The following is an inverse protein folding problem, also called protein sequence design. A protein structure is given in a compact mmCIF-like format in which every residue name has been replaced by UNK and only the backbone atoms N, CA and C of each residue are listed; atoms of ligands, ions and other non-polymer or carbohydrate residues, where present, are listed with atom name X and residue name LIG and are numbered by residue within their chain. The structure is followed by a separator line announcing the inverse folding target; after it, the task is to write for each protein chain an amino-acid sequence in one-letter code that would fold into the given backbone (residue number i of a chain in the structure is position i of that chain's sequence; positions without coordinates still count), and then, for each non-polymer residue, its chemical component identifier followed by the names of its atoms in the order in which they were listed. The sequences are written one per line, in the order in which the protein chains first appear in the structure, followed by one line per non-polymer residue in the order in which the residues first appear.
data_IF_384213998103
#
_entry.id   IF_384213998103
#
_cell.length_a   1.000
_cell.length_b   1.000
_cell.length_c   1.000
_cell.angle_alpha   90.00
_cell.angle_beta   90.00
_cell.angle_gamma   90.00
#
_symmetry.space_group_name_H-M   'P 1'
#
loop_
_entity.id
_entity.type
_entity.pdbx_description
1 polymer ?
#
# COMPACT_ATOMS: atom_id res chain seq x y z
N UNK A 1 -4.24 53.95 -9.54
CA UNK A 1 -5.34 53.06 -9.57
C UNK A 1 -4.55 51.98 -10.58
N UNK A 2 -4.21 51.07 -10.25
CA UNK A 2 -3.54 49.91 -10.92
C UNK A 2 -4.05 48.79 -10.42
N UNK A 3 -4.81 47.63 -10.14
CA UNK A 3 -5.27 46.81 -9.94
C UNK A 3 -4.42 45.90 -9.84
N UNK A 4 -4.02 44.80 -8.73
CA UNK A 4 -3.03 43.69 -8.42
C UNK A 4 -4.23 42.40 -8.90
N UNK A 5 -4.04 41.82 -9.89
CA UNK A 5 -5.14 40.76 -10.34
C UNK A 5 -4.66 39.40 -8.86
N UNK A 6 -5.69 38.82 -8.95
CA UNK A 6 -5.46 37.43 -7.84
C UNK A 6 -4.70 36.08 -8.31
N UNK A 7 -3.70 35.72 -7.74
CA UNK A 7 -2.32 35.05 -8.18
C UNK A 7 -3.59 33.33 -8.94
N UNK A 8 -3.57 32.57 -10.28
CA UNK A 8 -4.30 31.51 -10.35
C UNK A 8 -3.51 30.52 -9.40
N UNK A 9 -4.58 29.67 -8.94
CA UNK A 9 -4.80 28.33 -8.14
C UNK A 9 -3.98 27.34 -8.48
N UNK A 10 -2.35 27.21 -8.16
CA UNK A 10 -2.04 25.57 -8.93
C UNK A 10 -2.54 24.88 -8.14
N UNK A 11 -3.54 24.11 -8.85
CA UNK A 11 -3.87 22.92 -8.28
C UNK A 11 -2.76 21.84 -8.15
N UNK A 12 -2.29 21.18 -7.29
CA UNK A 12 -1.24 20.33 -7.69
C UNK A 12 -2.29 18.96 -7.93
N UNK A 13 -1.78 18.95 -8.79
CA UNK A 13 -3.06 17.75 -9.46
C UNK A 13 -1.74 16.26 -8.68
N UNK A 14 -2.30 15.76 -7.83
CA UNK A 14 -1.25 14.76 -7.39
C UNK A 14 -1.61 13.26 -8.49
N UNK A 15 -0.62 12.69 -9.09
CA UNK A 15 -0.57 11.64 -9.87
C UNK A 15 -1.62 10.57 -9.43
N UNK A 16 -2.66 10.72 -10.45
CA UNK A 16 -3.38 9.30 -10.66
C UNK A 16 -3.30 7.87 -10.09
N UNK A 17 -2.67 7.62 -9.29
CA UNK A 17 -2.20 6.19 -9.15
C UNK A 17 -2.58 5.49 -10.15
N UNK A 18 -2.16 5.44 -10.89
CA UNK A 18 -2.56 4.47 -12.50
C UNK A 18 -3.23 2.85 -11.88
N UNK A 19 -4.07 3.13 -12.54
CA UNK A 19 -5.02 1.77 -12.39
C UNK A 19 -3.92 0.97 -13.52
N UNK A 20 -3.56 0.52 -12.50
CA UNK A 20 -2.39 -1.40 -13.26
C UNK A 20 -3.54 -2.01 -13.46
N UNK A 21 -2.93 -2.38 -14.68
CA UNK A 21 -4.06 -3.53 -15.34
C UNK A 21 -3.88 -4.91 -14.96
N UNK A 22 -3.94 -5.11 -13.97
CA UNK A 22 -3.74 -6.61 -13.40
C UNK A 22 -5.17 -7.62 -13.22
N UNK A 23 -6.15 -6.54 -13.21
CA UNK A 23 -7.47 -7.77 -12.48
C UNK A 23 -8.10 -8.38 -14.09
N UNK A 24 -8.18 -7.95 -15.08
CA UNK A 24 -8.19 -8.92 -16.17
C UNK A 24 -7.61 -10.41 -15.77
N UNK A 25 -6.47 -10.63 -15.79
CA UNK A 25 -5.60 -11.84 -15.79
C UNK A 25 -5.14 -12.38 -14.03
N UNK A 26 -5.99 -11.82 -13.08
CA UNK A 26 -5.74 -12.54 -12.04
C UNK A 26 -7.59 -12.74 -11.90
N UNK A 27 -8.47 -12.60 -12.69
CA UNK A 27 -9.71 -13.14 -13.22
C UNK A 27 -9.54 -14.57 -13.66
N UNK A 28 -8.65 -14.57 -14.79
CA UNK A 28 -8.99 -15.45 -15.53
C UNK A 28 -8.17 -16.62 -15.13
N UNK A 29 -7.48 -16.35 -14.25
CA UNK A 29 -6.55 -17.00 -13.61
C UNK A 29 -7.23 -17.78 -11.99
N UNK A 30 -8.23 -16.70 -11.59
CA UNK A 30 -8.52 -17.46 -10.42
C UNK A 30 -9.84 -18.48 -11.31
N UNK A 31 -10.05 -17.93 -11.69
CA UNK A 31 -10.97 -19.24 -12.79
C UNK A 31 -10.44 -20.46 -12.86
N UNK A 32 -9.35 -20.68 -13.50
CA UNK A 32 -8.29 -21.43 -13.43
C UNK A 32 -8.14 -22.95 -12.63
N UNK A 33 -7.74 -22.05 -11.43
CA UNK A 33 -7.12 -21.89 -9.93
C UNK A 33 -8.61 -22.85 -9.45
N UNK A 34 -9.81 -22.07 -9.54
CA UNK A 34 -11.29 -22.94 -9.44
C UNK A 34 -11.52 -24.20 -10.22
N UNK A 35 -11.25 -24.07 -10.98
CA UNK A 35 -11.62 -25.64 -12.01
C UNK A 35 -10.37 -26.91 -11.60
N UNK A 36 -9.27 -26.22 -11.22
CA UNK A 36 -8.37 -27.29 -10.62
C UNK A 36 -8.87 -27.66 -9.16
N UNK A 37 -9.69 -26.94 -8.28
CA UNK A 37 -9.66 -27.05 -6.99
C UNK A 37 -11.08 -27.81 -7.40
N UNK A 38 -12.05 -27.90 -8.16
CA UNK A 38 -13.11 -28.10 -8.25
C UNK A 38 -13.12 -29.72 -8.88
N UNK A 39 -11.98 -30.13 -9.87
CA UNK A 39 -11.37 -31.17 -10.08
C UNK A 39 -10.78 -32.11 -9.15
N UNK A 40 -10.25 -31.58 -8.07
CA UNK A 40 -9.39 -32.33 -7.42
C UNK A 40 -10.65 -32.61 -6.14
N UNK A 41 -11.59 -31.81 -5.85
CA UNK A 41 -12.34 -32.08 -5.34
C UNK A 41 -13.22 -33.08 -5.75
N UNK A 42 -13.77 -33.10 -7.19
CA UNK A 42 -15.09 -34.59 -7.92
C UNK A 42 -13.92 -35.76 -8.09
N UNK A 43 -12.62 -35.41 -7.71
CA UNK A 43 -11.59 -36.88 -8.19
C UNK A 43 -11.79 -37.38 -6.11
N UNK A 44 -11.58 -36.49 -5.13
CA UNK A 44 -11.63 -36.74 -3.76
C UNK A 44 -12.77 -37.23 -3.09
N UNK A 45 -14.11 -37.04 -3.59
CA UNK A 45 -15.42 -37.51 -3.73
C UNK A 45 -15.89 -38.75 -4.27
N UNK A 46 -14.87 -39.09 -5.40
CA UNK A 46 -15.16 -40.81 -6.11
C UNK A 46 -14.29 -41.44 -5.53
N UNK A 47 -13.58 -41.28 -4.72
CA UNK A 47 -12.60 -41.61 -4.18
C UNK A 47 -12.85 -43.30 -2.96
N UNK A 48 -14.02 -42.76 -2.60
CA UNK A 48 -15.28 -43.95 -2.15
C UNK A 48 -15.57 -44.77 -2.81
N UNK A 49 -15.22 -45.77 -2.50
CA UNK A 49 -15.97 -47.23 -3.00
C UNK A 49 -14.82 -47.93 -4.34
N UNK A 50 -14.03 -47.11 -4.77
CA UNK A 50 -13.22 -47.52 -5.97
C UNK A 50 -12.66 -48.36 -5.42
N UNK A 51 -12.15 -49.64 -6.78
CA UNK A 51 -11.13 -50.64 -6.64
C UNK A 51 -9.78 -49.64 -5.86
N UNK A 52 -8.89 -50.37 -5.58
CA UNK A 52 -7.61 -50.16 -4.57
C UNK A 52 -6.89 -49.26 -6.02
N UNK A 53 -6.70 -50.35 -7.29
CA UNK A 53 -5.91 -50.01 -8.24
C UNK A 53 -6.22 -48.68 -9.28
N UNK A 54 -7.59 -48.58 -9.03
CA UNK A 54 -8.19 -47.23 -9.69
C UNK A 54 -8.00 -45.73 -8.99
N UNK A 55 -8.12 -46.12 -7.06
CA UNK A 55 -7.73 -45.33 -6.14
C UNK A 55 -6.13 -44.92 -6.43
N UNK A 56 -5.47 -45.83 -6.59
CA UNK A 56 -3.62 -45.58 -6.97
C UNK A 56 -3.42 -44.08 -8.25
N UNK A 57 -4.33 -45.21 -9.43
CA UNK A 57 -4.45 -44.11 -10.67
C UNK A 57 -4.62 -42.27 -10.25
N UNK A 58 -6.02 -42.19 -9.63
CA UNK A 58 -6.30 -40.83 -9.03
C UNK A 58 -5.38 -40.03 -8.40
N UNK A 59 -5.16 -41.09 -7.34
CA UNK A 59 -4.07 -40.16 -6.67
C UNK A 59 -2.81 -39.65 -7.20
N UNK A 60 -2.42 -40.36 -8.62
CA UNK A 60 -1.34 -39.56 -9.74
C UNK A 60 -2.18 -38.45 -10.32
N UNK A 61 -3.09 -38.79 -10.20
CA UNK A 61 -3.37 -37.70 -11.30
C UNK A 61 -4.09 -36.76 -10.62
N UNK A 62 -4.30 -36.78 -9.45
CA UNK A 62 -4.47 -35.43 -8.25
C UNK A 62 -3.17 -34.79 -7.68
N UNK A 63 -2.02 -35.73 -7.67
CA UNK A 63 -0.77 -35.10 -7.25
C UNK A 63 -0.10 -34.98 -8.68
N UNK A 64 -0.64 -35.01 -9.69
CA UNK A 64 0.30 -33.99 -11.19
C UNK A 64 -0.55 -32.62 -11.20
N UNK A 65 -2.14 -32.34 -10.63
CA UNK A 65 -3.13 -31.70 -10.78
C UNK A 65 -2.76 -30.44 -9.53
N UNK A 66 -2.19 -31.32 -8.43
CA UNK A 66 -1.70 -30.13 -7.29
C UNK A 66 -0.03 -29.57 -7.78
N UNK A 67 0.64 -30.09 -8.29
CA UNK A 67 1.86 -29.49 -8.52
C UNK A 67 1.40 -28.53 -9.75
N UNK A 68 0.66 -28.97 -10.32
CA UNK A 68 0.57 -27.50 -11.81
C UNK A 68 -0.25 -26.34 -10.80
N UNK A 69 -1.43 -26.80 -10.03
CA UNK A 69 -1.91 -25.23 -8.91
C UNK A 69 -0.30 -25.18 -8.23
N UNK A 70 0.39 -25.46 -7.62
CA UNK A 70 1.41 -25.00 -6.92
C UNK A 70 2.35 -24.32 -7.80
N UNK A 71 2.85 -24.36 -9.28
CA UNK A 71 3.56 -23.67 -10.38
C UNK A 71 2.78 -22.19 -10.36
N UNK A 72 1.43 -22.38 -11.22
CA UNK A 72 0.11 -21.63 -10.74
C UNK A 72 0.29 -20.15 -9.92
N UNK A 73 0.36 -20.90 -9.26
CA UNK A 73 0.43 -20.17 -7.63
C UNK A 73 1.75 -19.33 -6.95
N UNK A 74 2.92 -20.11 -7.35
CA UNK A 74 4.15 -19.69 -7.02
C UNK A 74 4.16 -17.88 -7.61
N UNK A 75 3.68 -17.24 -8.91
CA UNK A 75 4.08 -15.82 -8.55
C UNK A 75 3.08 -15.02 -7.41
N UNK A 76 2.23 -15.57 -6.80
CA UNK A 76 1.55 -15.06 -5.88
C UNK A 76 2.07 -15.20 -4.26
N UNK A 77 3.04 -16.37 -4.22
CA UNK A 77 3.65 -16.78 -3.06
C UNK A 77 4.98 -15.98 -2.93
N UNK A 78 5.80 -15.49 -3.96
CA UNK A 78 6.88 -14.84 -3.77
C UNK A 78 6.22 -13.12 -4.28
N UNK A 79 4.77 -12.59 -4.74
CA UNK A 79 4.82 -11.51 -4.26
C UNK A 79 3.60 -11.10 -3.52
N UNK A 80 3.27 -11.81 -2.55
CA UNK A 80 2.57 -11.29 -1.79
C UNK A 80 3.19 -10.70 -0.47
N UNK A 81 4.37 -11.03 -0.11
CA UNK A 81 5.06 -10.25 0.96
C UNK A 81 5.99 -9.07 -0.17
N UNK A 82 5.26 -7.93 -0.23
CA UNK A 82 5.49 -6.50 -0.24
C UNK A 82 6.78 -6.37 1.24
N UNK A 83 7.80 -6.26 1.15
CA UNK A 83 8.89 -6.61 1.89
C UNK A 83 8.40 -5.78 3.32
N UNK A 84 8.18 -6.15 4.63
CA UNK A 84 7.48 -5.80 5.48
C UNK A 84 8.87 -4.68 6.39
N UNK A 85 9.77 -5.19 5.72
CA UNK A 85 10.95 -4.78 5.79
C UNK A 85 11.02 -2.66 4.82
N UNK A 86 10.29 -2.73 4.11
CA UNK A 86 10.21 -1.41 2.96
C UNK A 86 9.21 -0.60 4.45
N UNK A 87 8.29 -1.22 4.32
CA UNK A 87 6.97 -0.64 5.44
C UNK A 87 7.52 -0.11 6.77
N UNK A 88 8.08 -0.96 7.29
CA UNK A 88 8.84 -0.43 8.38
C UNK A 88 9.80 0.83 8.36
N UNK A 89 10.22 0.85 7.38
CA UNK A 89 11.60 1.73 6.58
C UNK A 89 10.77 3.16 5.98
N UNK A 90 9.80 2.70 6.03
CA UNK A 90 8.64 3.72 5.43
C UNK A 90 8.03 4.32 6.85
N UNK A 91 7.91 3.69 7.53
CA UNK A 91 7.04 4.10 8.98
C UNK A 91 8.09 4.79 9.61
N UNK A 92 9.56 4.43 9.85
CA UNK A 92 10.37 5.39 10.65
C UNK A 92 10.66 6.42 9.96
N UNK A 93 10.93 6.64 8.53
CA UNK A 93 11.33 7.80 7.97
C UNK A 93 9.75 8.84 8.25
N UNK A 94 8.53 8.31 8.06
CA UNK A 94 7.74 9.22 8.33
C UNK A 94 7.39 9.93 9.70
N UNK A 95 8.15 8.91 10.95
CA UNK A 95 8.14 9.40 12.16
C UNK A 95 9.10 10.38 12.16
N UNK A 96 9.97 10.29 12.04
CA UNK A 96 11.34 11.04 11.86
C UNK A 96 11.05 12.34 11.23
N UNK A 97 10.61 12.35 9.94
CA UNK A 97 9.96 13.60 9.27
C UNK A 97 8.96 14.53 10.16
N UNK A 98 7.79 13.98 11.16
CA UNK A 98 6.86 14.18 11.75
C UNK A 98 7.41 15.18 12.90
N UNK A 99 8.51 14.64 13.88
CA UNK A 99 9.48 15.37 15.05
C UNK A 99 10.05 16.37 14.11
N UNK A 100 10.76 16.22 13.42
CA UNK A 100 11.58 17.46 12.68
C UNK A 100 10.80 18.28 12.36
N UNK A 101 9.28 18.31 12.05
CA UNK A 101 8.69 19.16 11.53
C UNK A 101 7.95 19.77 12.89
N UNK A 102 7.50 19.49 13.89
CA UNK A 102 7.29 19.66 15.26
C UNK A 102 8.14 20.37 15.42
N UNK A 103 9.62 20.40 15.76
CA UNK A 103 10.74 20.71 16.23
C UNK A 103 10.65 22.29 15.61
N UNK A 104 10.14 22.29 14.12
CA UNK A 104 10.34 23.38 13.23
C UNK A 104 8.90 24.11 13.32
N UNK A 105 8.03 23.88 13.58
CA UNK A 105 6.91 24.18 13.92
C UNK A 105 7.51 25.20 15.33
N UNK A 106 7.53 24.49 16.44
CA UNK A 106 7.99 24.85 17.65
C UNK A 106 9.19 25.98 17.31
N UNK A 107 10.08 26.48 17.02
CA UNK A 107 11.14 27.42 16.09
C UNK A 107 10.48 28.33 15.78
N UNK A 108 9.36 28.06 14.68
CA UNK A 108 8.39 29.25 13.99
C UNK A 108 7.37 29.82 15.33
N UNK A 109 7.10 29.08 16.42
CA UNK A 109 6.31 29.56 16.81
C UNK A 109 7.15 31.00 17.89
N UNK A 110 8.44 30.44 18.53
CA UNK A 110 9.52 31.03 19.30
C UNK A 110 9.76 32.20 18.96
N UNK A 111 10.37 31.59 17.62
CA UNK A 111 10.28 33.24 16.24
C UNK A 111 9.56 34.42 16.46
N UNK A 112 8.08 33.54 16.12
CA UNK A 112 6.88 34.58 15.95
C UNK A 112 6.72 35.22 17.33
N UNK A 113 6.66 34.61 18.75
CA UNK A 113 6.55 35.36 19.89
C UNK A 113 7.36 36.29 20.16
N UNK A 114 8.95 35.96 19.91
CA UNK A 114 9.94 36.87 20.15
C UNK A 114 9.91 38.03 18.98
N UNK A 115 9.43 38.16 17.94
CA UNK A 115 9.40 39.06 17.02
C UNK A 115 8.05 39.86 17.34
N UNK A 116 7.37 39.57 17.89
CA UNK A 116 6.30 40.15 19.16
C UNK A 116 6.37 40.93 19.99
N UNK A 117 7.31 40.27 21.16
CA UNK A 117 7.27 41.35 22.08
C UNK A 117 8.82 41.82 21.70
N UNK A 118 9.69 41.91 20.97
CA UNK A 118 10.21 43.04 20.13
C UNK A 118 9.56 43.99 19.69
N UNK A 119 8.45 44.48 19.07
CA UNK A 119 7.42 45.12 18.38
C UNK A 119 6.70 45.73 19.54
N UNK A 120 6.17 44.56 20.78
CA UNK A 120 5.83 45.28 21.97
C UNK A 120 6.58 46.35 23.07
N UNK A 121 7.83 46.38 22.76
CA UNK A 121 8.79 46.64 23.70
C UNK A 121 10.01 48.08 23.18
N UNK A 122 9.18 48.05 21.69
CA UNK A 122 9.70 49.29 20.45
C UNK A 122 8.40 50.15 20.85
N UNK A 123 7.24 49.94 21.33
CA UNK A 123 6.03 50.69 21.22
C UNK A 123 6.05 51.41 22.49
N UNK A 124 6.81 50.86 23.79
CA UNK A 124 6.59 51.19 24.96
C UNK A 124 8.02 52.29 25.36
N UNK A 125 9.01 52.16 24.39
CA UNK A 125 10.07 53.11 24.15
C UNK A 125 9.71 54.88 23.16
N UNK A 126 8.67 54.60 22.76
CA UNK A 126 8.23 55.36 21.92
C UNK A 126 7.09 56.38 22.65
N UNK A 127 6.87 55.99 23.94
CA UNK A 127 5.76 56.63 24.43
C UNK A 127 6.26 56.35 26.23
N UNK A 128 7.48 57.71 26.24
CA UNK A 128 7.79 58.22 27.19
C UNK A 128 8.14 60.07 27.03
N UNK A 129 7.76 60.90 27.85
CA UNK A 129 7.66 62.03 27.51
C UNK A 129 9.13 62.80 28.27
#
# INVERSE_FOLDING_TARGET
MSALAPRPNKILRLPRRGQTRPEARTSVMALKVRGHLSLLQGYADIMEGVSPQLRAIILQVMAGKTRELGTMLQPFTETARPPITEYRQVRERTRQLMLDYRVLLERLHNTVTEAHDHLGDTGKDLSQP
#
